data_IF_502645146989
#
_entry.id   IF_502645146989
#
_cell.length_a   1.000
_cell.length_b   1.000
_cell.length_c   1.000
_cell.angle_alpha   90.00
_cell.angle_beta   90.00
_cell.angle_gamma   90.00
#
_symmetry.space_group_name_H-M   'P 1'
#
loop_
_entity.id
_entity.type
_entity.pdbx_description
1 polymer ?
#
# COMPACT_ATOMS: atom_id res chain seq x y z
N UNK A 1 21.09 39.57 -12.80
CA UNK A 1 21.63 38.22 -12.84
C UNK A 1 22.81 37.81 -12.24
N UNK A 2 22.52 37.02 -10.70
CA UNK A 2 23.51 36.71 -10.24
C UNK A 2 23.50 35.35 -9.81
N UNK A 3 24.35 34.90 -10.53
CA UNK A 3 24.55 32.89 -10.39
C UNK A 3 25.29 32.76 -9.20
N UNK A 4 24.21 31.78 -8.36
CA UNK A 4 24.74 31.64 -7.25
C UNK A 4 25.46 29.99 -7.48
N UNK A 5 27.11 29.45 -7.66
CA UNK A 5 27.74 28.86 -7.21
C UNK A 5 27.26 27.96 -6.24
N UNK A 6 27.06 26.23 -6.08
CA UNK A 6 26.91 25.89 -5.14
C UNK A 6 28.75 25.35 -4.82
N UNK A 7 28.70 25.28 -3.43
CA UNK A 7 29.46 24.41 -2.93
C UNK A 7 29.71 23.16 -2.65
N UNK A 8 30.74 22.07 -3.27
CA UNK A 8 31.15 20.74 -3.39
C UNK A 8 30.74 19.58 -2.35
N UNK A 9 29.81 20.23 -1.50
CA UNK A 9 29.79 19.21 -0.29
C UNK A 9 28.52 19.44 0.02
N UNK A 10 27.11 20.39 -0.57
CA UNK A 10 26.13 20.66 -0.10
C UNK A 10 24.80 19.61 -0.92
N UNK A 11 23.79 19.33 0.49
CA UNK A 11 22.74 18.31 0.27
C UNK A 11 21.97 18.75 -0.84
N UNK A 12 22.10 20.02 -2.05
CA UNK A 12 21.92 19.94 -3.19
C UNK A 12 21.93 19.63 -4.59
N UNK A 13 23.22 18.99 -4.35
CA UNK A 13 24.03 18.21 -5.48
C UNK A 13 23.63 17.34 -5.92
N UNK A 14 22.67 16.37 -5.30
CA UNK A 14 21.34 15.63 -5.62
C UNK A 14 20.24 15.74 -6.81
N UNK A 15 20.40 17.01 -6.82
CA UNK A 15 18.87 17.48 -8.02
C UNK A 15 19.93 18.17 -9.39
N UNK A 16 20.84 18.77 -8.96
CA UNK A 16 22.04 18.42 -10.22
C UNK A 16 21.93 17.24 -11.31
N UNK A 17 21.31 17.36 -11.86
CA UNK A 17 20.61 15.71 -13.32
C UNK A 17 21.64 16.37 -14.53
N UNK A 18 22.33 17.44 -14.95
CA UNK A 18 23.37 17.79 -15.51
C UNK A 18 24.81 18.00 -14.99
N UNK A 19 25.16 17.57 -14.12
CA UNK A 19 26.21 18.35 -13.47
C UNK A 19 27.48 19.66 -13.56
N UNK A 20 26.00 20.66 -14.17
CA UNK A 20 27.08 21.76 -14.54
C UNK A 20 27.40 22.55 -13.13
N UNK A 21 27.04 22.29 -11.77
CA UNK A 21 27.12 22.83 -11.01
C UNK A 21 26.13 24.19 -10.23
N UNK A 22 24.98 24.31 -11.14
CA UNK A 22 23.72 25.00 -11.21
C UNK A 22 22.57 24.25 -11.33
N UNK A 23 22.04 23.64 -10.03
CA UNK A 23 20.77 23.60 -10.14
C UNK A 23 19.60 24.47 -10.25
N UNK A 24 18.59 24.48 -11.38
CA UNK A 24 18.01 24.77 -12.34
C UNK A 24 16.44 24.59 -11.47
N UNK A 25 15.62 25.77 -11.65
CA UNK A 25 14.33 25.52 -11.40
C UNK A 25 13.54 24.76 -11.96
N UNK A 26 13.82 24.44 -13.18
CA UNK A 26 13.51 23.12 -13.79
C UNK A 26 13.67 21.50 -13.48
N UNK A 27 15.16 21.12 -12.92
CA UNK A 27 15.63 20.22 -12.49
C UNK A 27 14.91 20.05 -11.27
N UNK A 28 14.93 21.19 -10.19
CA UNK A 28 13.93 21.13 -8.96
C UNK A 28 12.74 20.37 -9.12
N UNK A 29 11.89 20.87 -10.12
CA UNK A 29 10.47 20.43 -10.44
C UNK A 29 10.56 18.98 -11.54
N UNK A 30 11.88 18.76 -11.95
CA UNK A 30 11.39 17.35 -12.67
C UNK A 30 11.88 16.44 -11.06
N UNK A 31 12.46 16.52 -10.89
CA UNK A 31 13.14 15.80 -9.48
C UNK A 31 11.73 15.65 -8.46
N UNK A 32 11.13 16.74 -8.42
CA UNK A 32 10.19 16.46 -7.11
C UNK A 32 9.22 16.06 -7.91
N UNK A 33 8.95 15.60 -8.84
CA UNK A 33 7.70 15.04 -10.18
C UNK A 33 7.77 13.33 -10.17
N UNK A 34 9.25 13.70 -9.86
CA UNK A 34 10.14 11.53 -10.35
C UNK A 34 9.80 11.34 -8.67
N UNK A 35 9.94 11.99 -7.94
CA UNK A 35 9.71 11.43 -6.49
C UNK A 35 8.57 11.06 -6.38
N UNK A 36 7.61 12.05 -6.62
CA UNK A 36 5.82 12.10 -6.52
C UNK A 36 5.55 10.88 -6.91
N UNK A 37 5.87 10.49 -8.13
CA UNK A 37 5.61 9.42 -9.12
C UNK A 37 6.72 8.25 -8.46
N UNK A 38 7.44 8.10 -7.75
CA UNK A 38 8.32 6.98 -6.94
C UNK A 38 7.24 6.27 -5.85
N UNK A 39 6.64 7.76 -5.07
CA UNK A 39 6.18 7.61 -3.96
C UNK A 39 4.73 6.68 -4.38
N UNK A 40 4.28 6.98 -5.19
CA UNK A 40 2.73 6.56 -5.92
C UNK A 40 3.07 5.08 -6.40
N UNK A 41 4.21 4.53 -6.72
CA UNK A 41 4.51 3.34 -7.02
C UNK A 41 4.54 2.51 -5.77
N UNK A 42 5.30 3.40 -5.15
CA UNK A 42 5.78 2.19 -3.72
C UNK A 42 4.25 1.88 -2.99
N UNK A 43 2.70 3.10 -3.14
CA UNK A 43 2.05 2.93 -2.35
C UNK A 43 1.01 2.34 -3.34
N UNK A 44 0.94 2.19 -4.50
CA UNK A 44 0.55 0.78 -5.56
C UNK A 44 1.03 -0.58 -4.95
N UNK A 45 2.68 -0.94 -5.05
CA UNK A 45 2.97 -1.98 -4.72
C UNK A 45 3.00 -2.65 -3.40
N UNK A 46 2.74 -1.28 -2.26
CA UNK A 46 2.35 -2.04 -0.99
C UNK A 46 0.81 -2.16 -1.03
N UNK A 47 0.06 -1.48 -1.76
CA UNK A 47 -1.54 -2.20 -1.76
C UNK A 47 -1.60 -3.45 -2.57
N UNK A 48 -0.88 -3.86 -3.28
CA UNK A 48 -0.89 -5.08 -4.09
C UNK A 48 -0.68 -6.23 -3.44
N UNK A 49 0.65 -6.00 -2.67
CA UNK A 49 0.69 -7.00 -1.80
C UNK A 49 -0.28 -7.34 -0.87
N UNK A 50 -0.70 -6.36 -0.03
CA UNK A 50 -1.36 -6.46 0.87
C UNK A 50 -2.66 -6.95 0.93
N UNK A 51 -3.02 -6.81 -0.49
CA UNK A 51 -4.27 -7.01 -1.64
C UNK A 51 -3.96 -8.60 -1.34
N UNK A 52 -2.97 -9.45 -1.78
CA UNK A 52 -2.67 -10.73 -1.86
C UNK A 52 -2.31 -11.40 -0.36
N UNK A 53 -1.88 -10.82 0.31
CA UNK A 53 -2.03 -11.62 1.87
C UNK A 53 -3.29 -11.77 2.51
N UNK A 54 -4.22 -10.33 1.68
CA UNK A 54 -5.60 -10.56 2.48
C UNK A 54 -6.42 -11.67 1.71
N UNK A 55 -6.31 -11.85 0.21
CA UNK A 55 -6.87 -12.96 -0.07
C UNK A 55 -6.59 -14.23 0.19
N UNK A 56 -5.25 -14.13 0.41
CA UNK A 56 -4.59 -15.89 0.93
C UNK A 56 -5.15 -16.14 2.44
N UNK A 57 -4.94 -15.13 3.31
CA UNK A 57 -5.94 -15.59 4.29
C UNK A 57 -7.15 -15.29 4.62
N UNK A 58 -8.17 -14.91 3.62
CA UNK A 58 -9.58 -15.11 3.55
C UNK A 58 -9.93 -16.58 3.00
N UNK A 59 -9.18 -17.00 2.29
CA UNK A 59 -9.26 -18.33 1.36
C UNK A 59 -8.52 -19.70 2.45
N UNK A 60 -7.82 -19.06 3.67
CA UNK A 60 -7.49 -20.13 4.05
C UNK A 60 -8.75 -20.78 5.27
N UNK A 61 -9.71 -19.70 6.29
CA UNK A 61 -11.09 -20.65 6.52
C UNK A 61 -11.27 -21.46 5.40
N UNK A 62 -12.31 -20.94 4.73
CA UNK A 62 -12.95 -22.22 3.46
C UNK A 62 -12.14 -23.25 3.89
N UNK A 63 -10.66 -22.92 3.39
CA UNK A 63 -9.93 -24.11 2.96
C UNK A 63 -10.28 -25.32 4.13
N UNK A 64 -9.78 -24.90 5.42
CA UNK A 64 -9.96 -25.68 6.73
C UNK A 64 -10.95 -26.15 6.83
N UNK A 65 -12.23 -25.59 6.53
CA UNK A 65 -13.65 -26.22 6.74
C UNK A 65 -13.79 -27.46 6.03
N UNK A 66 -12.85 -27.26 4.66
CA UNK A 66 -13.05 -28.39 3.33
C UNK A 66 -12.15 -29.46 3.86
N UNK A 67 -11.12 -29.77 4.45
CA UNK A 67 -10.33 -30.31 5.29
C UNK A 67 -10.59 -30.99 6.26
N UNK A 68 -11.74 -30.37 7.38
CA UNK A 68 -12.14 -30.54 8.66
C UNK A 68 -13.24 -31.95 7.79
N UNK A 69 -13.71 -31.21 6.66
CA UNK A 69 -15.12 -32.38 6.31
C UNK A 69 -14.35 -33.65 6.14
N UNK A 70 -13.26 -33.43 4.80
CA UNK A 70 -12.53 -34.75 4.68
C UNK A 70 -12.06 -35.39 5.56
N UNK A 71 -11.35 -34.90 6.79
CA UNK A 71 -11.02 -35.67 8.43
C UNK A 71 -12.02 -36.37 8.68
N UNK A 72 -13.45 -36.18 8.38
CA UNK A 72 -14.81 -37.05 9.23
C UNK A 72 -14.98 -35.99 10.46
N UNK A 73 -14.54 -34.89 10.32
CA UNK A 73 -14.86 -34.35 11.42
C UNK A 73 -16.10 -33.10 11.63
N UNK A 74 -16.82 -33.80 11.30
CA UNK A 74 -18.76 -33.43 10.85
C UNK A 74 -18.95 -32.04 12.10
N UNK A 75 -19.04 -32.65 13.11
CA UNK A 75 -19.00 -31.76 14.10
C UNK A 75 -18.17 -30.41 14.11
N UNK A 76 -17.03 -30.22 13.86
CA UNK A 76 -16.18 -29.30 13.42
C UNK A 76 -16.70 -28.40 12.76
N UNK A 77 -16.88 -29.39 11.24
CA UNK A 77 -17.72 -28.54 9.99
C UNK A 77 -18.25 -27.77 10.05
N UNK A 78 -19.76 -28.36 10.41
CA UNK A 78 -20.97 -27.84 11.38
C UNK A 78 -21.39 -26.48 12.03
N UNK A 79 -19.94 -26.26 12.91
CA UNK A 79 -19.81 -25.39 14.04
C UNK A 79 -19.31 -24.26 13.00
N UNK A 80 -17.69 -24.18 12.35
CA UNK A 80 -17.41 -23.76 11.67
C UNK A 80 -18.33 -23.09 10.64
N UNK A 81 -19.06 -24.20 9.77
CA UNK A 81 -20.28 -23.23 8.78
C UNK A 81 -21.17 -22.85 9.32
N UNK A 82 -22.02 -22.93 10.73
CA UNK A 82 -22.71 -22.21 10.81
C UNK A 82 -22.20 -20.50 11.32
N UNK A 83 -20.85 -20.47 11.79
CA UNK A 83 -20.23 -19.47 12.43
C UNK A 83 -19.60 -18.24 10.75
N UNK A 84 -19.80 -18.95 9.73
CA UNK A 84 -19.06 -18.55 8.35
C UNK A 84 -19.62 -17.13 8.49
N UNK A 85 -20.80 -16.97 8.45
CA UNK A 85 -21.93 -15.62 8.06
C UNK A 85 -21.08 -14.38 8.70
N UNK A 86 -20.83 -14.43 10.06
CA UNK A 86 -20.88 -13.68 10.73
C UNK A 86 -19.31 -13.32 11.06
N UNK A 87 -18.21 -14.44 10.54
CA UNK A 87 -16.51 -14.17 9.90
C UNK A 87 -16.87 -13.17 8.96
N UNK A 88 -16.91 -13.44 7.77
CA UNK A 88 -17.64 -12.67 6.73
C UNK A 88 -18.27 -11.12 6.66
N UNK A 89 -19.12 -10.93 7.56
CA UNK A 89 -19.83 -9.67 7.99
C UNK A 89 -18.58 -9.22 8.75
N UNK A 90 -18.30 -9.06 9.50
CA UNK A 90 -17.12 -8.51 10.67
C UNK A 90 -15.92 -8.52 10.01
N UNK A 91 -14.93 -8.90 9.00
CA UNK A 91 -13.84 -8.80 8.31
C UNK A 91 -14.34 -7.63 7.14
N UNK A 92 -15.78 -7.70 6.58
CA UNK A 92 -16.59 -7.28 5.52
C UNK A 92 -16.18 -5.61 6.34
N UNK A 93 -16.91 -5.40 7.78
CA UNK A 93 -17.34 -4.76 7.94
C UNK A 93 -15.55 -3.41 8.32
N UNK A 94 -15.19 -4.53 9.19
CA UNK A 94 -13.45 -4.15 9.05
C UNK A 94 -12.79 -3.13 8.15
N UNK A 95 -12.74 -3.70 7.40
CA UNK A 95 -12.35 -3.74 5.70
C UNK A 95 -13.46 -2.12 5.53
N UNK A 96 -13.86 -2.46 5.46
CA UNK A 96 -14.72 -1.21 4.88
C UNK A 96 -14.47 0.22 5.96
N UNK A 97 -14.31 0.02 7.15
CA UNK A 97 -13.85 1.55 7.61
C UNK A 97 -12.95 1.46 7.44
N UNK A 98 -11.79 1.04 7.12
CA UNK A 98 -10.16 0.89 7.33
C UNK A 98 -10.23 1.67 5.21
N UNK A 99 -11.43 1.06 4.60
CA UNK A 99 -10.64 1.95 3.12
C UNK A 99 -12.02 3.44 3.29
N UNK A 100 -13.04 3.45 4.06
CA UNK A 100 -13.15 4.45 4.37
C UNK A 100 -12.59 5.69 4.86
N UNK A 101 -11.59 5.38 6.28
CA UNK A 101 -10.67 5.91 6.66
C UNK A 101 -9.23 6.41 5.11
N UNK A 102 -8.90 5.64 4.78
CA UNK A 102 -7.69 5.70 3.65
C UNK A 102 -8.51 6.89 2.87
N UNK A 103 -9.94 6.98 2.53
CA UNK A 103 -10.56 7.79 1.27
C UNK A 103 -10.53 9.00 2.08
N UNK A 104 -10.68 9.57 3.00
CA UNK A 104 -10.86 9.87 4.23
C UNK A 104 -9.61 10.86 4.18
N UNK A 105 -8.90 10.22 4.52
CA UNK A 105 -7.46 10.71 4.87
C UNK A 105 -6.99 11.21 3.42
N UNK A 106 -6.68 10.17 2.00
CA UNK A 106 -6.67 10.57 1.07
C UNK A 106 -7.18 11.74 0.16
N UNK A 107 -8.31 12.47 0.78
CA UNK A 107 -8.54 13.78 0.38
C UNK A 107 -8.40 14.79 1.19
N UNK A 108 -8.23 14.82 2.15
CA UNK A 108 -7.70 15.87 3.18
C UNK A 108 -6.00 15.71 3.00
N UNK A 109 -5.75 15.27 2.43
CA UNK A 109 -3.91 15.70 1.89
C UNK A 109 -3.96 16.42 1.02
N UNK A 110 -3.96 17.99 1.43
CA UNK A 110 -3.06 18.23 0.57
C UNK A 110 -1.35 18.17 1.12
#
# INVERSE_FOLDING_TARGET
MNAKRLEADSDYAKYDADGDGVVTDEELSMSERLQYLETQHEKADAQRNMCYISIAGMMLYPSLVVISDMLGLKQAAEILGAMSSIYYVSVAGLVSVWFSASAWSNRNGK
#
